data_IF_420607438800
#
_entry.id   IF_420607438800
#
_cell.length_a   1.000
_cell.length_b   1.000
_cell.length_c   1.000
_cell.angle_alpha   90.00
_cell.angle_beta   90.00
_cell.angle_gamma   90.00
#
_symmetry.space_group_name_H-M   'P 1'
#
loop_
_entity.id
_entity.type
_entity.pdbx_description
1 polymer ?
#
# COMPACT_ATOMS: atom_id res chain seq x y z
N UNK A 1 -36.56 10.63 53.83
CA UNK A 1 -36.18 9.14 54.07
C UNK A 1 -35.21 8.67 53.19
N UNK A 2 -34.16 8.21 54.17
CA UNK A 2 -32.59 7.93 53.33
C UNK A 2 -32.30 6.29 53.25
N UNK A 3 -33.01 5.82 51.85
CA UNK A 3 -32.94 4.59 51.49
C UNK A 3 -31.37 4.33 51.17
N UNK A 4 -30.30 4.53 51.91
CA UNK A 4 -29.13 3.77 51.56
C UNK A 4 -29.45 2.27 51.96
N UNK A 5 -30.27 1.47 50.69
CA UNK A 5 -30.52 -0.35 51.01
C UNK A 5 -28.62 -0.79 51.07
N UNK A 6 -28.74 -1.40 51.42
CA UNK A 6 -26.88 -1.84 52.01
C UNK A 6 -27.07 -2.73 51.05
N UNK A 7 -25.07 -2.34 50.01
CA UNK A 7 -24.85 -3.45 49.12
C UNK A 7 -24.10 -4.49 50.07
N UNK A 8 -24.64 -5.81 49.74
CA UNK A 8 -24.46 -6.94 50.12
C UNK A 8 -23.15 -6.99 50.34
N UNK A 9 -22.32 -7.47 51.19
CA UNK A 9 -20.93 -7.63 51.20
C UNK A 9 -20.09 -8.54 50.41
N UNK A 10 -19.25 -8.34 49.48
CA UNK A 10 -18.52 -8.79 48.41
C UNK A 10 -18.90 -8.57 47.15
N UNK A 11 -19.83 -7.10 47.17
CA UNK A 11 -20.46 -6.95 46.29
C UNK A 11 -19.80 -5.38 45.77
N UNK A 12 -20.03 -4.67 44.60
CA UNK A 12 -19.90 -3.34 44.21
C UNK A 12 -20.46 -2.78 43.03
N UNK A 13 -21.11 -1.74 43.33
CA UNK A 13 -22.23 -1.41 42.36
C UNK A 13 -21.15 -1.09 41.20
N UNK A 14 -22.06 -0.50 40.01
CA UNK A 14 -21.45 -0.51 38.71
C UNK A 14 -20.42 0.78 38.90
N UNK A 15 -20.65 1.84 39.46
CA UNK A 15 -19.64 3.10 39.75
C UNK A 15 -19.03 3.02 40.85
N UNK A 16 -18.66 1.72 41.63
CA UNK A 16 -17.27 1.52 42.52
C UNK A 16 -16.35 0.57 41.67
N UNK A 17 -17.12 -0.22 40.72
CA UNK A 17 -16.31 -0.98 39.73
C UNK A 17 -15.36 0.07 39.03
N UNK A 18 -16.64 0.81 38.01
CA UNK A 18 -15.72 2.17 37.04
C UNK A 18 -14.34 2.28 37.71
N UNK A 19 -14.90 2.94 39.05
CA UNK A 19 -13.62 3.79 39.67
C UNK A 19 -12.54 3.11 39.80
N UNK A 20 -12.93 1.85 40.63
CA UNK A 20 -11.78 1.14 40.80
C UNK A 20 -11.21 0.55 39.76
N UNK A 21 -10.97 0.39 38.30
CA UNK A 21 -10.83 0.04 37.14
C UNK A 21 -10.93 1.05 36.13
N UNK A 22 -10.28 2.23 36.24
CA UNK A 22 -10.17 3.23 35.73
C UNK A 22 -11.08 3.39 34.66
N UNK A 23 -12.40 2.84 34.75
CA UNK A 23 -13.11 3.25 33.62
C UNK A 23 -14.31 3.93 33.41
N UNK A 24 -14.89 3.95 32.75
CA UNK A 24 -16.61 4.79 32.91
C UNK A 24 -17.93 3.50 33.02
N UNK A 25 -18.51 4.03 33.83
CA UNK A 25 -19.94 3.35 33.91
C UNK A 25 -20.64 3.43 32.34
N UNK A 26 -20.61 3.97 31.68
CA UNK A 26 -20.89 3.83 30.29
C UNK A 26 -20.56 2.83 29.55
N UNK A 27 -19.05 2.75 29.73
CA UNK A 27 -18.11 1.38 29.27
C UNK A 27 -18.48 0.05 29.66
N UNK A 28 -19.29 -0.26 31.29
CA UNK A 28 -19.35 -1.06 31.78
C UNK A 28 -20.85 -1.57 31.19
N UNK A 29 -22.09 -0.79 31.02
CA UNK A 29 -23.36 -0.74 30.54
C UNK A 29 -23.00 -1.31 29.42
N UNK A 30 -22.09 -0.74 28.44
CA UNK A 30 -21.93 -1.21 27.31
C UNK A 30 -21.16 -2.76 26.75
N UNK A 31 -20.05 -3.41 27.82
CA UNK A 31 -20.32 -4.58 28.23
C UNK A 31 -21.23 -5.59 28.44
N UNK A 32 -21.91 -5.06 29.59
CA UNK A 32 -22.98 -5.70 29.83
C UNK A 32 -24.12 -5.77 28.28
N UNK A 33 -24.15 -4.80 27.76
CA UNK A 33 -25.14 -5.22 26.58
C UNK A 33 -24.71 -5.90 25.02
N UNK A 34 -23.60 -6.04 25.14
CA UNK A 34 -22.36 -7.01 24.47
C UNK A 34 -22.69 -8.17 25.35
N UNK A 35 -22.95 -8.38 26.14
CA UNK A 35 -23.59 -9.91 27.15
C UNK A 35 -21.67 -10.30 27.25
N UNK A 36 -20.25 -9.40 26.86
CA UNK A 36 -18.89 -9.15 27.46
C UNK A 36 -18.87 -9.52 29.11
N UNK A 37 -19.43 -8.24 29.81
CA UNK A 37 -19.72 -8.22 31.36
C UNK A 37 -20.74 -8.15 31.76
N UNK A 38 -21.34 -9.33 32.59
CA UNK A 38 -22.98 -8.74 33.05
C UNK A 38 -22.35 -8.83 34.19
N UNK A 39 -23.59 -8.04 34.90
CA UNK A 39 -23.71 -7.74 36.59
C UNK A 39 -23.87 -9.56 37.25
N UNK A 40 -23.35 -9.67 38.18
CA UNK A 40 -23.69 -11.11 38.85
C UNK A 40 -25.52 -11.14 39.78
N UNK A 41 -25.47 -9.73 40.02
CA UNK A 41 -27.00 -9.74 40.35
C UNK A 41 -27.50 -8.33 40.41
N UNK A 42 -28.31 -7.84 41.13
CA UNK A 42 -29.18 -6.79 41.08
C UNK A 42 -29.26 -6.85 42.42
N UNK A 43 -29.13 -5.13 43.68
CA UNK A 43 -29.82 -4.77 44.49
C UNK A 43 -31.67 -4.66 44.57
N UNK A 44 -31.89 -4.70 45.95
CA UNK A 44 -33.31 -4.22 45.93
C UNK A 44 -34.21 -3.15 45.17
N UNK A 45 -33.14 -1.91 45.06
CA UNK A 45 -33.29 -0.95 44.24
C UNK A 45 -32.82 -1.13 42.50
N UNK A 46 -32.62 -2.31 41.96
CA UNK A 46 -32.67 -2.22 40.73
C UNK A 46 -31.28 -1.48 40.44
N UNK A 47 -30.07 -1.64 41.18
CA UNK A 47 -28.73 -1.56 40.74
C UNK A 47 -28.09 -2.84 40.56
N UNK A 48 -27.29 -2.44 39.68
CA UNK A 48 -26.20 -3.76 38.39
C UNK A 48 -25.11 -4.06 40.37
N UNK A 49 -24.91 -4.77 40.60
CA UNK A 49 -24.14 -5.34 41.44
C UNK A 49 -23.15 -6.38 40.53
N UNK A 50 -21.68 -5.82 40.87
CA UNK A 50 -20.43 -7.03 40.65
C UNK A 50 -19.40 -7.43 41.79
N UNK A 51 -19.32 -8.91 41.40
CA UNK A 51 -18.09 -9.14 42.47
C UNK A 51 -16.81 -9.04 42.23
N UNK A 52 -15.80 -9.35 42.85
CA UNK A 52 -14.45 -9.68 42.72
C UNK A 52 -14.30 -10.21 41.70
N UNK A 53 -14.87 -11.39 41.11
CA UNK A 53 -14.61 -12.65 39.93
C UNK A 53 -14.73 -11.30 38.65
N UNK A 54 -15.83 -10.42 38.85
CA UNK A 54 -16.49 -9.61 37.41
C UNK A 54 -15.35 -8.44 37.25
N UNK A 55 -14.51 -8.65 38.73
CA UNK A 55 -13.18 -7.32 38.39
C UNK A 55 -12.24 -8.08 38.50
N UNK A 56 -11.73 -9.57 38.37
CA UNK A 56 -10.92 -10.21 37.56
C UNK A 56 -11.39 -10.17 36.22
N UNK A 57 -12.16 -10.72 35.68
CA UNK A 57 -12.89 -10.49 34.25
C UNK A 57 -12.71 -9.48 33.32
N UNK A 58 -13.27 -8.15 34.14
CA UNK A 58 -12.69 -6.79 33.34
C UNK A 58 -11.56 -6.63 33.51
N UNK A 59 -10.69 -6.91 33.65
CA UNK A 59 -8.88 -6.73 34.25
C UNK A 59 -8.41 -7.36 32.92
N UNK A 60 -9.09 -8.71 32.79
CA UNK A 60 -8.89 -10.06 31.37
C UNK A 60 -9.39 -9.14 30.27
N UNK A 61 -10.45 -8.66 30.13
CA UNK A 61 -10.90 -7.69 28.65
C UNK A 61 -10.28 -6.57 28.29
N UNK A 62 -9.78 -6.08 29.80
CA UNK A 62 -9.01 -4.17 29.37
C UNK A 62 -7.39 -4.70 29.15
N UNK A 63 -6.65 -6.03 29.50
CA UNK A 63 -5.42 -6.53 28.83
C UNK A 63 -5.20 -6.94 27.06
N UNK A 64 -6.71 -7.73 27.13
CA UNK A 64 -6.92 -7.92 26.06
C UNK A 64 -7.01 -6.90 25.07
N UNK A 65 -7.96 -6.27 25.41
CA UNK A 65 -8.36 -4.85 24.73
C UNK A 65 -6.82 -4.37 24.58
N UNK A 66 -5.70 -4.23 25.27
CA UNK A 66 -5.03 -3.38 25.08
C UNK A 66 -3.76 -4.20 24.61
N UNK A 67 -3.83 -5.13 23.96
CA UNK A 67 -3.29 -6.16 22.82
C UNK A 67 -4.08 -6.17 21.41
N UNK A 68 -5.11 -5.38 21.08
CA UNK A 68 -5.70 -4.97 19.72
C UNK A 68 -6.71 -5.73 19.48
N UNK A 69 -7.07 -6.74 20.33
CA UNK A 69 -8.61 -7.64 20.63
C UNK A 69 -9.59 -6.70 20.29
N UNK A 70 -10.51 -7.36 19.40
CA UNK A 70 -11.87 -6.09 19.36
C UNK A 70 -12.47 -7.11 20.31
N UNK A 71 -13.70 -6.35 20.97
CA UNK A 71 -14.27 -6.81 21.66
C UNK A 71 -15.57 -8.56 21.53
N UNK A 72 -15.51 -8.04 20.12
CA UNK A 72 -16.05 -9.39 19.45
C UNK A 72 -15.03 -10.56 19.63
N UNK A 73 -14.07 -10.60 19.56
CA UNK A 73 -12.80 -11.53 19.33
C UNK A 73 -12.85 -12.20 20.70
N UNK A 74 -12.94 -10.71 22.16
CA UNK A 74 -12.47 -11.47 22.74
C UNK A 74 -13.53 -12.46 23.46
N UNK A 75 -15.03 -11.82 22.89
CA UNK A 75 -16.08 -12.81 23.42
C UNK A 75 -16.19 -14.43 22.96
N UNK A 76 -15.61 -14.07 21.35
CA UNK A 76 -16.28 -15.49 20.75
C UNK A 76 -14.87 -16.10 20.47
N UNK A 77 -13.60 -15.65 20.62
CA UNK A 77 -12.61 -16.00 20.33
C UNK A 77 -11.89 -16.72 21.59
N UNK A 78 -11.59 -15.98 22.35
CA UNK A 78 -10.87 -15.92 24.08
C UNK A 78 -11.72 -16.91 25.17
N UNK A 79 -12.66 -16.24 25.42
CA UNK A 79 -13.13 -16.37 26.40
C UNK A 79 -13.67 -18.16 26.57
N UNK A 80 -14.10 -18.62 25.31
CA UNK A 80 -14.37 -20.08 24.80
C UNK A 80 -13.26 -21.19 25.03
N UNK A 81 -11.77 -20.73 25.02
CA UNK A 81 -10.79 -21.32 24.96
C UNK A 81 -10.59 -22.29 25.92
N UNK A 82 -10.38 -23.31 25.87
CA UNK A 82 -10.01 -24.19 26.93
C UNK A 82 -8.90 -24.95 27.64
N UNK A 83 -7.56 -24.62 26.37
CA UNK A 83 -6.25 -25.48 26.30
C UNK A 83 -5.51 -23.99 26.12
N UNK A 84 -4.21 -23.73 26.68
CA UNK A 84 -2.92 -23.26 25.90
C UNK A 84 -2.45 -23.03 24.68
N UNK A 85 -2.77 -24.28 24.28
CA UNK A 85 -2.74 -24.44 22.41
C UNK A 85 -3.26 -23.44 21.73
N UNK A 86 -4.50 -23.32 22.17
CA UNK A 86 -6.07 -22.91 21.48
C UNK A 86 -5.31 -21.01 21.68
N UNK A 87 -5.36 -20.95 22.89
CA UNK A 87 -4.83 -19.44 23.64
C UNK A 87 -3.56 -18.84 22.73
N UNK A 88 -2.93 -19.52 22.54
CA UNK A 88 -1.16 -19.49 21.73
C UNK A 88 -2.11 -19.00 20.07
N UNK A 89 -2.97 -19.96 19.49
CA UNK A 89 -2.92 -19.75 18.06
C UNK A 89 -3.62 -18.64 18.03
N UNK A 90 -4.72 -17.73 18.38
CA UNK A 90 -5.19 -16.54 18.41
C UNK A 90 -4.14 -15.88 18.72
N UNK A 91 -3.63 -15.69 19.72
CA UNK A 91 -2.37 -14.43 19.96
C UNK A 91 -1.35 -14.50 18.84
N UNK A 92 -0.89 -16.09 18.21
CA UNK A 92 0.06 -15.33 16.85
C UNK A 92 -0.55 -15.06 15.81
N UNK A 93 -2.35 -15.16 15.98
CA UNK A 93 -3.20 -14.69 14.50
C UNK A 93 -3.34 -12.89 14.75
N UNK A 94 -3.24 -12.87 15.96
CA UNK A 94 -3.36 -10.83 16.39
C UNK A 94 -1.82 -10.99 16.15
N UNK A 95 -1.01 -11.51 16.55
CA UNK A 95 0.54 -10.60 16.53
C UNK A 95 1.00 -10.21 15.26
N UNK A 96 0.76 -11.16 14.08
CA UNK A 96 0.61 -11.40 12.56
C UNK A 96 -0.21 -9.86 12.24
N UNK A 97 -1.08 -9.92 12.68
CA UNK A 97 -1.93 -8.93 12.54
C UNK A 97 -1.37 -7.21 12.51
N UNK A 98 -0.94 -7.72 13.83
CA UNK A 98 -0.09 -6.38 14.35
C UNK A 98 1.42 -6.29 13.62
N UNK A 99 1.67 -7.33 12.95
CA UNK A 99 2.90 -6.74 11.96
C UNK A 99 2.43 -6.52 10.67
N UNK A 100 1.43 -6.80 10.04
CA UNK A 100 0.90 -6.22 8.91
C UNK A 100 0.89 -4.79 8.77
N UNK A 101 -0.07 -4.03 10.05
CA UNK A 101 -0.01 -2.98 10.33
C UNK A 101 0.90 -2.04 10.71
N UNK A 102 2.09 -2.54 11.19
CA UNK A 102 3.05 -1.86 11.67
C UNK A 102 3.94 -1.89 10.36
N UNK A 103 3.87 -2.65 9.18
CA UNK A 103 4.67 -2.91 7.80
C UNK A 103 3.80 -1.68 7.20
N UNK A 104 2.22 -1.30 7.13
CA UNK A 104 1.77 -0.74 6.31
C UNK A 104 1.70 0.72 7.01
N UNK A 105 2.21 1.39 8.20
CA UNK A 105 1.99 2.23 8.99
C UNK A 105 3.45 2.91 8.58
N UNK A 106 4.23 1.58 8.86
CA UNK A 106 5.80 2.47 8.57
C UNK A 106 5.86 2.92 6.95
N UNK A 107 5.53 1.67 5.71
CA UNK A 107 5.64 1.99 4.25
C UNK A 107 4.57 3.65 4.07
N UNK A 108 3.79 3.97 5.17
CA UNK A 108 2.98 5.76 5.07
C UNK A 108 3.78 6.66 5.79
N UNK A 109 3.83 6.06 6.74
CA UNK A 109 5.46 7.28 7.63
C UNK A 109 6.50 7.50 6.41
N UNK A 110 7.22 5.99 5.57
CA UNK A 110 7.95 6.50 4.77
C UNK A 110 7.52 7.42 3.29
N UNK A 111 6.51 7.74 3.08
CA UNK A 111 5.83 8.35 2.38
C UNK A 111 5.33 9.90 2.30
N UNK A 112 5.17 9.95 3.99
CA UNK A 112 4.61 11.27 4.10
C UNK A 112 6.29 11.80 4.46
N UNK A 113 7.54 11.19 4.81
CA UNK A 113 8.43 11.78 4.83
C UNK A 113 9.16 12.25 3.39
N UNK A 114 9.04 11.59 2.04
CA UNK A 114 9.32 11.59 1.26
C UNK A 114 8.48 12.82 0.53
N UNK A 115 6.83 12.89 0.42
CA UNK A 115 6.52 13.78 0.32
C UNK A 115 6.50 15.17 0.71
N UNK A 116 6.72 15.68 2.20
CA UNK A 116 7.70 16.53 2.75
C UNK A 116 8.42 16.97 2.25
N UNK A 117 9.95 16.09 1.82
CA UNK A 117 10.85 16.44 1.63
C UNK A 117 10.78 16.92 -0.01
N UNK A 118 9.93 16.58 -1.47
CA UNK A 118 9.61 17.17 -2.13
C UNK A 118 8.73 18.41 -1.96
N UNK A 119 7.60 18.66 -1.15
CA UNK A 119 7.21 19.98 -0.88
C UNK A 119 8.19 21.26 -0.48
N UNK A 120 9.44 20.90 0.13
CA UNK A 120 10.22 22.10 0.42
C UNK A 120 10.83 22.80 -0.78
N UNK A 121 11.29 21.56 -1.49
CA UNK A 121 11.79 21.64 -3.11
C UNK A 121 11.47 22.28 -4.40
N UNK A 122 9.73 21.89 -3.93
CA UNK A 122 8.91 22.73 -5.06
C UNK A 122 8.34 24.26 -3.99
N UNK A 123 8.40 25.38 -4.95
CA UNK A 123 8.56 26.92 -4.66
C UNK A 123 6.97 26.60 -4.49
N UNK A 124 6.22 25.88 -4.98
CA UNK A 124 4.40 25.74 -5.41
C UNK A 124 4.25 25.04 -5.52
N UNK A 125 3.18 24.91 -4.24
CA UNK A 125 2.33 23.25 -3.92
C UNK A 125 1.37 23.65 -5.59
N UNK A 126 1.09 22.54 -5.96
CA UNK A 126 0.70 22.04 -7.10
C UNK A 126 -0.14 20.42 -6.62
N UNK A 127 -1.10 20.67 -6.02
CA UNK A 127 -2.09 19.95 -5.74
C UNK A 127 -1.90 18.19 -6.40
N UNK A 128 -2.18 18.84 -7.56
CA UNK A 128 -2.26 17.48 -8.62
C UNK A 128 -1.40 16.99 -8.91
N UNK A 129 0.36 17.47 -8.96
CA UNK A 129 1.49 16.83 -8.40
C UNK A 129 1.25 15.92 -7.20
N UNK A 130 1.23 16.61 -6.00
CA UNK A 130 1.11 16.18 -5.05
C UNK A 130 0.11 14.41 -4.80
N UNK A 131 -0.60 14.91 -5.57
CA UNK A 131 -1.88 13.59 -5.59
C UNK A 131 -1.36 12.17 -6.24
N UNK A 132 -0.32 12.66 -7.37
CA UNK A 132 0.41 11.91 -8.13
C UNK A 132 1.80 11.22 -7.15
N UNK A 133 2.20 12.13 -6.71
CA UNK A 133 3.00 11.76 -5.52
C UNK A 133 2.86 10.65 -4.70
N UNK A 134 1.58 11.54 -4.35
CA UNK A 134 0.86 10.13 -2.94
C UNK A 134 0.33 8.85 -2.77
N UNK A 135 0.19 8.76 -4.35
CA UNK A 135 -0.26 7.62 -5.30
C UNK A 135 0.74 6.88 -5.72
N UNK A 136 2.35 7.73 -6.08
CA UNK A 136 3.00 6.43 -6.26
C UNK A 136 3.71 6.37 -5.20
N UNK A 137 3.74 7.22 -4.43
CA UNK A 137 4.43 6.31 -2.98
C UNK A 137 3.85 5.28 -2.31
N UNK A 138 2.80 4.94 -2.54
CA UNK A 138 2.11 3.76 -2.01
C UNK A 138 2.37 2.31 -3.22
N UNK A 139 3.34 3.27 -4.03
CA UNK A 139 3.73 1.96 -5.15
C UNK A 139 5.20 1.80 -4.38
N UNK A 140 5.63 1.35 -3.82
CA UNK A 140 7.13 1.42 -3.51
C UNK A 140 8.27 1.83 -4.17
N UNK A 141 7.92 3.73 -4.58
CA UNK A 141 8.93 4.71 -4.88
C UNK A 141 9.61 4.40 -5.95
N UNK A 142 9.21 2.99 -6.80
CA UNK A 142 10.71 2.65 -8.13
C UNK A 142 10.42 3.33 -9.36
N UNK A 143 9.25 4.30 -9.23
CA UNK A 143 8.65 4.92 -10.76
C UNK A 143 8.40 6.33 -10.39
N UNK A 144 8.50 6.28 -9.03
CA UNK A 144 8.44 8.00 -8.35
C UNK A 144 9.84 8.72 -9.34
N UNK A 145 10.61 8.26 -9.66
CA UNK A 145 11.68 9.44 -10.36
C UNK A 145 11.41 9.70 -11.72
N UNK A 146 10.75 8.51 -12.28
CA UNK A 146 10.52 8.51 -14.01
C UNK A 146 9.45 9.64 -13.92
N UNK A 147 8.24 9.59 -13.13
CA UNK A 147 7.07 10.20 -13.20
C UNK A 147 7.39 11.83 -12.58
N UNK A 148 8.41 12.42 -11.74
CA UNK A 148 8.80 13.89 -11.59
C UNK A 148 9.56 14.12 -13.05
N UNK A 149 9.85 13.62 -13.64
CA UNK A 149 10.38 13.90 -14.84
C UNK A 149 9.76 14.19 -16.09
N UNK A 150 8.25 13.54 -16.23
CA UNK A 150 6.97 14.01 -16.64
C UNK A 150 6.55 15.39 -16.71
N UNK A 151 6.35 15.19 -18.14
CA UNK A 151 5.69 17.03 -17.95
C UNK A 151 4.58 16.71 -17.99
N UNK A 152 3.53 17.99 -18.14
CA UNK A 152 2.30 18.02 -17.27
C UNK A 152 1.05 16.85 -18.43
N UNK A 153 1.32 17.05 -19.35
CA UNK A 153 0.94 16.37 -21.44
C UNK A 153 1.19 15.02 -20.27
N UNK A 154 2.01 14.55 -20.37
CA UNK A 154 2.40 13.16 -20.10
C UNK A 154 1.74 12.40 -19.11
N UNK A 155 1.76 13.40 -17.87
CA UNK A 155 1.02 13.25 -16.60
C UNK A 155 -0.65 13.11 -17.16
N UNK A 156 -1.48 13.91 -17.68
CA UNK A 156 -2.87 13.73 -17.76
C UNK A 156 -2.99 12.82 -19.01
N UNK A 157 -2.50 12.70 -19.79
CA UNK A 157 -2.03 11.53 -20.56
C UNK A 157 -2.36 10.22 -19.62
N UNK A 158 -1.37 9.96 -19.05
CA UNK A 158 -1.48 8.71 -17.74
C UNK A 158 -2.79 8.38 -17.23
N UNK A 159 -2.91 9.61 -16.38
CA UNK A 159 -4.01 9.65 -15.68
C UNK A 159 -5.56 9.63 -16.22
N UNK A 160 -5.90 9.71 -17.19
CA UNK A 160 -6.63 9.74 -18.40
C UNK A 160 -6.84 8.08 -19.02
N UNK A 161 -6.43 7.40 -18.95
CA UNK A 161 -5.64 5.80 -19.41
C UNK A 161 -5.81 4.92 -18.20
N UNK A 162 -4.74 5.40 -17.34
CA UNK A 162 -4.69 4.39 -16.44
C UNK A 162 -4.93 4.25 -14.93
N UNK A 163 -6.46 3.87 -14.28
CA UNK A 163 -6.15 3.76 -13.38
C UNK A 163 -5.21 3.05 -12.34
N UNK A 164 -5.08 2.74 -10.69
CA UNK A 164 -3.99 2.04 -9.92
C UNK A 164 -4.45 0.71 -10.66
N UNK A 165 -5.44 -0.06 -10.72
CA UNK A 165 -5.21 -1.44 -11.11
C UNK A 165 -4.41 -1.45 -12.75
N UNK A 166 -5.10 -1.25 -13.76
CA UNK A 166 -4.35 -1.01 -15.15
C UNK A 166 -2.55 -0.32 -15.27
N UNK A 167 -2.32 0.66 -14.33
CA UNK A 167 -0.91 1.26 -14.03
C UNK A 167 -0.41 0.29 -13.60
N UNK A 168 -0.93 -0.55 -12.51
CA UNK A 168 0.03 -1.67 -12.07
C UNK A 168 0.21 -3.09 -12.70
N UNK A 169 -0.98 -3.69 -13.90
CA UNK A 169 -0.91 -4.46 -14.46
C UNK A 169 0.48 -4.22 -16.19
N UNK A 170 0.42 -2.81 -16.29
CA UNK A 170 1.23 -2.00 -17.16
C UNK A 170 2.52 -2.36 -16.72
N UNK A 171 2.79 -1.39 -15.60
CA UNK A 171 3.83 -1.60 -14.97
C UNK A 171 4.65 -3.28 -14.61
N UNK A 172 4.10 -3.96 -14.35
CA UNK A 172 4.29 -5.30 -14.24
C UNK A 172 5.08 -5.98 -16.02
N UNK A 173 3.67 -6.40 -16.51
CA UNK A 173 3.97 -6.15 -18.05
C UNK A 173 5.91 -5.96 -18.32
N UNK A 174 5.46 -4.34 -18.34
CA UNK A 174 6.26 -4.07 -18.59
C UNK A 174 8.23 -4.34 -17.97
N UNK A 175 7.77 -4.15 -16.53
CA UNK A 175 9.25 -5.43 -15.87
C UNK A 175 9.45 -6.59 -16.48
N UNK A 176 8.62 -7.38 -16.68
CA UNK A 176 8.47 -8.80 -17.23
C UNK A 176 9.23 -8.64 -18.93
N UNK A 177 9.44 -7.80 -19.42
CA UNK A 177 9.97 -7.73 -20.93
C UNK A 177 11.01 -7.25 -20.52
N UNK A 178 11.40 -6.35 -19.72
CA UNK A 178 12.63 -6.15 -19.34
C UNK A 178 13.57 -7.10 -18.53
N UNK A 179 12.99 -7.92 -17.63
CA UNK A 179 13.74 -9.56 -17.11
C UNK A 179 14.57 -10.03 -18.41
N UNK A 180 13.25 -10.50 -19.32
CA UNK A 180 13.35 -11.09 -20.54
C UNK A 180 14.43 -10.88 -21.19
N UNK A 181 14.36 -9.26 -22.02
CA UNK A 181 15.56 -8.60 -22.31
C UNK A 181 16.64 -8.68 -21.67
N UNK A 182 17.09 -8.54 -20.46
CA UNK A 182 18.76 -8.92 -19.73
C UNK A 182 18.75 -10.75 -20.17
N UNK A 183 17.56 -11.52 -19.73
CA UNK A 183 17.71 -12.50 -20.25
C UNK A 183 18.47 -13.18 -21.53
N UNK A 184 18.00 -12.42 -22.63
CA UNK A 184 18.53 -12.86 -23.57
C UNK A 184 19.67 -11.82 -23.62
N UNK A 185 20.29 -10.77 -23.23
CA UNK A 185 21.52 -10.27 -23.09
C UNK A 185 22.54 -11.16 -22.40
N UNK A 186 22.25 -11.85 -21.51
CA UNK A 186 22.76 -12.49 -20.64
C UNK A 186 23.17 -13.56 -21.38
N UNK A 187 22.22 -14.44 -22.56
CA UNK A 187 22.59 -15.52 -22.82
C UNK A 187 23.24 -15.15 -24.51
N UNK A 188 23.39 -13.67 -24.86
CA UNK A 188 24.21 -13.36 -25.51
C UNK A 188 23.70 -13.65 -27.16
N UNK A 189 22.07 -13.92 -27.17
CA UNK A 189 21.55 -14.20 -28.41
C UNK A 189 21.85 -13.02 -28.83
N UNK A 190 21.76 -12.61 -30.35
CA UNK A 190 21.74 -11.56 -31.56
C UNK A 190 20.29 -10.76 -31.85
N UNK A 191 19.99 -9.79 -31.92
CA UNK A 191 19.13 -9.25 -31.80
C UNK A 191 17.93 -9.20 -33.17
N UNK A 192 19.05 -9.77 -33.78
CA UNK A 192 18.21 -10.63 -35.27
C UNK A 192 17.62 -11.61 -35.06
N UNK A 193 17.71 -12.75 -34.10
CA UNK A 193 17.63 -13.74 -33.33
C UNK A 193 15.46 -13.54 -33.39
N UNK A 194 14.93 -14.80 -33.76
CA UNK A 194 13.47 -15.16 -33.50
C UNK A 194 12.81 -14.52 -32.36
N UNK A 195 13.64 -14.55 -31.43
CA UNK A 195 13.12 -14.40 -29.97
C UNK A 195 13.51 -12.92 -29.55
N UNK A 196 14.37 -12.45 -29.50
CA UNK A 196 15.10 -10.56 -29.57
C UNK A 196 13.64 -10.52 -30.56
N UNK A 197 13.31 -10.75 -31.62
CA UNK A 197 12.48 -9.51 -32.82
C UNK A 197 10.93 -9.76 -31.94
N UNK A 198 10.58 -11.65 -31.85
CA UNK A 198 9.45 -11.15 -30.66
C UNK A 198 9.26 -10.66 -29.48
N UNK A 199 10.17 -10.26 -28.40
CA UNK A 199 10.54 -9.53 -27.58
C UNK A 199 10.32 -7.67 -27.84
N UNK A 200 11.10 -7.15 -29.16
CA UNK A 200 11.05 -6.07 -29.99
C UNK A 200 9.69 -5.91 -30.15
N UNK A 201 8.63 -6.68 -31.04
CA UNK A 201 7.98 -6.45 -30.91
C UNK A 201 6.62 -6.50 -29.82
N UNK A 202 6.55 -7.26 -28.88
CA UNK A 202 5.76 -7.10 -27.83
C UNK A 202 6.04 -5.96 -27.26
N UNK A 203 7.71 -5.47 -26.52
CA UNK A 203 8.00 -4.13 -26.49
C UNK A 203 7.22 -3.18 -27.24
N UNK A 204 7.01 -3.16 -28.57
CA UNK A 204 6.57 -2.32 -29.71
C UNK A 204 4.82 -1.60 -29.31
N UNK A 205 4.84 -2.93 -29.38
CA UNK A 205 2.89 -3.42 -29.30
C UNK A 205 2.39 -2.06 -27.26
N UNK A 206 3.42 -2.37 -26.53
CA UNK A 206 3.35 -2.01 -25.22
C UNK A 206 3.42 -0.51 -25.18
N UNK A 207 4.48 -0.25 -25.89
CA UNK A 207 4.66 1.31 -26.36
C UNK A 207 3.34 2.09 -27.13
N UNK A 208 2.93 1.04 -28.12
CA UNK A 208 1.64 1.80 -28.75
C UNK A 208 0.70 1.56 -27.84
N UNK A 209 0.56 0.48 -26.90
CA UNK A 209 -0.43 0.75 -25.94
C UNK A 209 -0.49 2.10 -25.32
N UNK A 210 0.87 2.14 -24.81
CA UNK A 210 0.90 3.44 -23.72
C UNK A 210 0.49 4.82 -24.83
N UNK A 211 0.98 5.21 -25.99
CA UNK A 211 0.78 6.45 -26.57
C UNK A 211 -0.39 6.26 -27.11
N UNK A 212 -1.85 5.52 -27.06
CA UNK A 212 -2.56 5.53 -27.97
C UNK A 212 -2.22 5.36 -29.33
N UNK A 213 -1.47 5.22 -29.68
CA UNK A 213 -0.73 5.51 -31.52
C UNK A 213 -0.46 6.49 -31.77
N UNK A 214 -0.46 7.79 -30.94
CA UNK A 214 0.64 8.85 -30.75
C UNK A 214 1.95 9.39 -31.10
N UNK A 215 2.16 9.72 -31.91
CA UNK A 215 3.88 9.11 -32.36
C UNK A 215 4.52 10.31 -31.61
N UNK A 216 3.69 11.39 -31.30
CA UNK A 216 4.23 12.19 -30.74
C UNK A 216 4.94 12.54 -29.14
N UNK A 217 4.45 11.24 -28.72
CA UNK A 217 5.03 10.72 -27.25
C UNK A 217 6.04 10.20 -27.27
N UNK A 218 6.31 9.69 -28.59
CA UNK A 218 7.70 8.57 -28.70
C UNK A 218 9.03 9.81 -28.39
N UNK A 219 8.87 10.81 -29.00
CA UNK A 219 9.95 11.93 -28.67
C UNK A 219 9.81 12.45 -27.23
N UNK A 220 8.83 11.87 -26.76
CA UNK A 220 8.94 12.93 -25.42
C UNK A 220 9.45 11.56 -24.49
N UNK A 221 9.28 9.68 -24.77
CA UNK A 221 10.22 8.53 -23.77
C UNK A 221 10.97 8.87 -24.28
N UNK A 222 11.41 9.13 -25.74
CA UNK A 222 13.52 8.99 -26.15
C UNK A 222 13.54 9.64 -25.39
N UNK A 223 13.35 11.08 -25.10
CA UNK A 223 14.09 11.47 -24.09
C UNK A 223 14.55 11.26 -22.86
N UNK A 224 14.03 10.54 -22.34
CA UNK A 224 14.01 9.49 -20.55
C UNK A 224 15.21 9.14 -20.83
N UNK A 225 15.48 8.58 -22.37
CA UNK A 225 17.35 7.53 -22.24
C UNK A 225 18.16 8.43 -22.34
N UNK A 226 18.17 9.59 -22.45
CA UNK A 226 19.30 10.71 -22.04
C UNK A 226 19.35 11.18 -20.83
N UNK A 227 18.60 10.56 -19.85
CA UNK A 227 18.49 11.37 -18.30
C UNK A 227 19.58 10.43 -17.64
N UNK A 228 20.16 10.68 -16.84
CA UNK A 228 21.01 10.11 -16.47
C UNK A 228 21.01 10.50 -14.50
N UNK A 229 21.03 9.24 -13.75
CA UNK A 229 20.95 9.66 -12.33
C UNK A 229 21.53 8.29 -11.43
N UNK A 230 23.01 7.94 -11.29
CA UNK A 230 23.94 7.09 -10.84
C UNK A 230 23.36 6.13 -9.82
N UNK A 231 22.40 6.61 -8.98
CA UNK A 231 22.32 6.05 -7.50
C UNK A 231 20.60 5.45 -7.78
N UNK A 232 20.05 5.32 -9.42
CA UNK A 232 18.80 4.89 -9.60
C UNK A 232 19.04 3.53 -10.64
N UNK A 233 18.41 2.68 -9.68
CA UNK A 233 18.69 1.35 -9.97
C UNK A 233 18.01 1.01 -10.98
N UNK A 234 16.57 1.17 -11.20
CA UNK A 234 15.61 1.72 -12.06
C UNK A 234 16.32 1.94 -13.87
N UNK A 235 17.03 2.97 -13.40
CA UNK A 235 17.49 3.96 -14.93
C UNK A 235 18.74 2.95 -15.36
N UNK A 236 19.75 2.53 -14.23
CA UNK A 236 20.58 1.34 -15.00
C UNK A 236 20.16 0.59 -15.32
N UNK A 237 19.35 -0.40 -15.01
CA UNK A 237 18.53 -1.78 -15.64
C UNK A 237 17.54 -1.25 -17.16
N UNK A 238 17.34 0.02 -16.72
CA UNK A 238 16.26 0.62 -18.40
C UNK A 238 17.64 0.81 -19.43
N UNK A 239 18.54 1.63 -19.02
CA UNK A 239 20.10 1.91 -19.92
C UNK A 239 20.29 0.46 -21.25
N UNK A 240 20.40 -0.53 -20.09
CA UNK A 240 20.95 -2.07 -20.36
C UNK A 240 19.83 -2.45 -21.23
N UNK A 241 18.28 -2.20 -20.89
CA UNK A 241 17.21 -3.31 -21.45
C UNK A 241 17.33 -2.64 -22.72
N UNK A 242 17.29 -0.89 -22.83
CA UNK A 242 17.35 -0.30 -24.10
C UNK A 242 18.22 -0.29 -25.41
N UNK A 243 19.80 -0.54 -24.77
CA UNK A 243 20.89 -0.63 -25.14
C UNK A 243 20.92 -2.03 -26.39
N UNK A 244 19.91 -2.78 -25.74
CA UNK A 244 19.62 -4.24 -26.62
C UNK A 244 18.13 -4.07 -27.67
N UNK A 245 17.26 -3.34 -26.86
CA UNK A 245 16.47 -3.32 -27.84
C UNK A 245 16.29 -2.36 -28.99
N UNK A 246 16.68 -1.17 -28.90
CA UNK A 246 17.22 -0.64 -29.63
C UNK A 246 17.53 -1.00 -31.51
N UNK A 247 18.73 -1.92 -31.49
CA UNK A 247 18.93 -2.74 -32.32
C UNK A 247 17.76 -3.55 -33.22
N UNK A 248 16.64 -4.19 -32.18
CA UNK A 248 15.83 -5.18 -32.59
C UNK A 248 14.83 -4.77 -33.22
N UNK A 249 14.43 -3.34 -32.70
CA UNK A 249 13.64 -2.74 -33.03
C UNK A 249 13.84 -1.98 -33.99
N UNK A 250 14.79 -1.49 -34.56
CA UNK A 250 15.12 -0.84 -36.22
C UNK A 250 15.43 -1.89 -36.67
N UNK A 251 15.73 -3.20 -36.22
CA UNK A 251 15.39 -4.60 -37.14
C UNK A 251 14.11 -4.74 -37.50
N UNK A 252 13.09 -4.29 -36.42
CA UNK A 252 11.78 -5.26 -36.83
C UNK A 252 11.02 -4.10 -37.57
N UNK A 253 11.30 -2.87 -37.17
CA UNK A 253 10.50 -1.79 -38.18
C UNK A 253 11.06 -1.98 -40.04
N UNK A 254 12.42 -2.17 -39.99
CA UNK A 254 12.95 -2.65 -41.29
C UNK A 254 12.15 -3.58 -41.92
N UNK A 255 11.58 -4.50 -40.82
CA UNK A 255 10.75 -5.85 -41.87
C UNK A 255 9.95 -5.91 -41.92
N UNK A 256 9.55 -4.58 -40.95
CA UNK A 256 7.48 -4.49 -40.82
C UNK A 256 7.36 -3.17 -41.70
N UNK A 257 8.33 -2.42 -42.47
CA UNK A 257 8.11 -1.47 -43.48
C UNK A 257 7.51 -0.59 -42.46
N UNK A 258 7.72 0.52 -41.21
CA UNK A 258 7.26 1.04 -40.22
C UNK A 258 8.33 2.34 -40.54
N UNK A 259 8.47 3.57 -40.46
CA UNK A 259 9.52 4.51 -39.99
C UNK A 259 8.90 5.19 -38.95
N UNK A 260 9.49 4.64 -37.38
CA UNK A 260 8.96 5.24 -36.32
C UNK A 260 9.74 6.56 -35.63
N UNK A 261 11.00 6.32 -36.62
CA UNK A 261 11.60 7.34 -35.76
C UNK A 261 12.23 7.70 -36.92
N UNK A 262 11.70 8.67 -38.16
CA UNK A 262 12.60 9.35 -38.94
C UNK A 262 12.74 11.18 -38.69
N UNK A 263 14.11 11.25 -38.58
CA UNK A 263 15.14 12.78 -37.97
C UNK A 263 13.97 13.68 -38.03
N UNK A 264 14.12 14.54 -37.29
CA UNK A 264 13.88 15.98 -37.66
C UNK A 264 15.10 16.48 -37.82
N UNK A 265 15.90 16.14 -38.74
CA UNK A 265 17.09 16.36 -39.31
C UNK A 265 16.76 17.42 -41.01
N UNK A 266 15.95 18.42 -40.59
CA UNK A 266 15.71 19.73 -41.16
C UNK A 266 16.74 21.22 -40.83
N UNK A 267 17.73 20.67 -40.97
CA UNK A 267 18.82 22.47 -41.17
C UNK A 267 18.38 23.10 -42.10
N UNK A 268 17.38 24.58 -41.61
CA UNK A 268 17.26 25.45 -42.71
C UNK A 268 18.40 25.93 -43.00
N UNK A 269 19.22 25.51 -44.28
CA UNK A 269 20.47 26.19 -44.97
C UNK A 269 19.35 27.55 -45.68
N UNK A 270 19.69 28.43 -45.54
CA UNK A 270 19.35 29.48 -46.66
C UNK A 270 19.30 31.36 -45.70
#
# INVERSE_FOLDING_TARGET
MNKKKSIPQGFMTIGELAKKMGTTVRTLQYYDKEGLLTPTGESEGGRRLYTHKDMIQLHQIQSLKSLGFSLKDIKNKLIPLDTPKDVVAVLNEQSLAIQQKLQQLQEAFTAIEALKQEAIQMQQVDFKKYADIIVNLQMNNEYYWLIKHFDDTTLDHIRNRFDKESGMDFMQRFNEISDKVIKLKEAHIAPEDTQAQALAQEFWAMVMEFTNGDMSMLSTLVKFDDLSDDNNAWLEKQKTVNAYLQPALELYFQKSGMHAFEEESQCPTQ
#
